data_IF_543178297771
#
_entry.id   IF_543178297771
#
_cell.length_a   1.000
_cell.length_b   1.000
_cell.length_c   1.000
_cell.angle_alpha   90.00
_cell.angle_beta   90.00
_cell.angle_gamma   90.00
#
_symmetry.space_group_name_H-M   'P 1'
#
loop_
_entity.id
_entity.type
_entity.pdbx_description
1 polymer ?
#
# COMPACT_ATOMS: atom_id res chain seq x y z
N UNK A 1 17.27 -3.26 -10.15
CA UNK A 1 16.46 -2.15 -10.63
C UNK A 1 17.78 -2.20 -11.57
N UNK A 2 17.79 -1.57 -13.07
CA UNK A 2 18.41 -1.18 -14.46
C UNK A 2 18.74 -0.10 -13.84
N UNK A 3 20.28 0.14 -14.45
CA UNK A 3 20.58 1.67 -14.34
C UNK A 3 20.15 2.45 -14.58
N UNK A 4 18.88 2.58 -15.69
CA UNK A 4 18.08 3.67 -15.92
C UNK A 4 17.04 4.02 -14.86
N UNK A 5 16.23 3.52 -14.13
CA UNK A 5 15.63 4.14 -12.83
C UNK A 5 16.70 5.18 -11.96
N UNK A 6 17.80 4.53 -11.78
CA UNK A 6 18.67 5.45 -11.12
C UNK A 6 19.11 7.17 -11.63
N UNK A 7 18.97 6.93 -12.74
CA UNK A 7 19.47 8.45 -13.29
C UNK A 7 18.46 9.24 -13.78
N UNK A 8 17.63 8.80 -13.39
CA UNK A 8 15.86 9.31 -13.76
C UNK A 8 15.10 10.17 -12.11
N UNK A 9 15.77 9.01 -11.35
CA UNK A 9 14.96 9.36 -9.88
C UNK A 9 16.12 9.92 -8.79
N UNK A 10 17.40 9.70 -9.18
CA UNK A 10 18.19 10.26 -8.44
C UNK A 10 18.50 9.83 -6.95
N UNK A 11 17.60 9.44 -6.49
CA UNK A 11 17.77 8.38 -5.11
C UNK A 11 17.38 7.36 -4.92
N UNK A 12 17.91 6.50 -4.73
CA UNK A 12 17.68 4.48 -4.23
C UNK A 12 17.02 4.39 -3.28
N UNK A 13 17.69 5.49 -2.23
CA UNK A 13 17.46 5.56 -0.78
C UNK A 13 15.80 5.39 -0.59
N UNK A 14 15.31 6.55 -1.14
CA UNK A 14 13.57 6.77 -0.87
C UNK A 14 12.76 5.80 -1.81
N UNK A 15 13.36 5.30 -2.69
CA UNK A 15 12.56 3.87 -3.46
C UNK A 15 12.43 2.75 -2.50
N UNK A 16 13.63 2.38 -2.18
CA UNK A 16 13.94 1.12 -0.90
C UNK A 16 12.81 1.21 0.25
N UNK A 17 13.00 2.76 0.98
CA UNK A 17 12.12 2.90 1.74
C UNK A 17 10.94 2.74 1.42
N UNK A 18 10.15 3.58 0.72
CA UNK A 18 8.72 3.53 0.14
C UNK A 18 8.64 2.23 -0.38
N UNK A 19 8.98 1.36 -0.63
CA UNK A 19 8.76 -0.16 -1.28
C UNK A 19 8.95 -1.09 0.35
N UNK A 20 9.38 -0.72 1.48
CA UNK A 20 9.74 -1.23 2.63
C UNK A 20 7.70 -0.43 3.46
N UNK A 21 7.23 0.67 2.68
CA UNK A 21 6.78 0.92 3.73
C UNK A 21 5.31 0.83 2.74
N UNK A 22 5.10 0.98 1.52
CA UNK A 22 4.04 0.08 1.15
C UNK A 22 3.93 -1.54 1.31
N UNK A 23 4.81 -1.67 1.40
CA UNK A 23 4.63 -3.41 2.15
C UNK A 23 4.41 -3.59 3.57
N UNK A 24 4.22 -2.65 4.50
CA UNK A 24 4.37 -2.53 5.72
C UNK A 24 2.81 -1.80 5.44
N UNK A 25 2.17 -1.39 4.77
CA UNK A 25 0.29 -0.71 4.42
C UNK A 25 -0.25 -2.21 4.20
N UNK A 26 0.22 -2.93 3.78
CA UNK A 26 -0.27 -4.34 3.40
C UNK A 26 -0.27 -5.34 4.84
N UNK A 27 0.61 -5.14 5.10
CA UNK A 27 1.54 -6.31 6.14
C UNK A 27 0.87 -6.71 7.69
N UNK A 28 1.15 -4.57 8.15
CA UNK A 28 1.22 -4.28 9.70
C UNK A 28 0.01 -3.38 9.30
N UNK A 29 -1.31 -4.16 10.03
CA UNK A 29 -2.67 -3.46 10.70
C UNK A 29 -2.05 -1.77 11.37
N UNK A 30 -1.34 -1.65 12.28
CA UNK A 30 -1.03 -0.75 12.96
C UNK A 30 -0.14 -0.05 12.06
N UNK A 31 0.36 0.30 11.13
CA UNK A 31 0.96 1.06 10.65
C UNK A 31 0.01 1.80 9.15
N UNK A 32 -0.94 0.93 8.80
CA UNK A 32 -1.63 1.04 7.78
C UNK A 32 -1.78 2.36 7.33
N UNK A 33 -2.93 2.94 8.32
CA UNK A 33 -3.38 3.92 8.50
C UNK A 33 -2.35 5.37 8.27
N UNK A 34 -1.54 5.05 8.97
CA UNK A 34 -0.55 6.44 9.35
C UNK A 34 0.98 6.45 7.78
N UNK A 35 0.56 5.27 7.23
CA UNK A 35 1.52 5.16 6.13
C UNK A 35 0.70 5.58 5.14
N UNK A 36 -0.32 5.34 5.06
CA UNK A 36 -1.29 5.65 3.87
C UNK A 36 -1.70 7.34 3.71
N UNK A 37 -1.66 7.77 4.89
CA UNK A 37 -1.75 9.38 5.00
C UNK A 37 -0.50 10.08 4.69
N UNK A 38 0.61 9.03 5.09
CA UNK A 38 1.59 9.98 4.88
C UNK A 38 1.95 10.35 3.11
N UNK A 39 1.49 9.07 2.74
CA UNK A 39 1.43 8.85 1.26
C UNK A 39 0.48 10.21 0.17
N UNK A 40 -0.45 10.34 1.25
CA UNK A 40 -1.71 11.39 1.20
C UNK A 40 -2.59 10.32 0.25
N UNK A 41 -2.65 8.81 0.39
CA UNK A 41 -3.42 7.88 0.07
C UNK A 41 -5.09 8.35 0.55
N UNK A 42 -5.88 8.31 -0.65
CA UNK A 42 -7.31 8.08 0.40
C UNK A 42 -8.39 6.99 0.13
N UNK A 43 -7.79 5.99 -0.79
CA UNK A 43 -8.33 4.44 -0.77
C UNK A 43 -7.22 3.37 -0.51
N UNK A 44 -7.73 2.50 -0.37
CA UNK A 44 -6.40 0.98 -0.15
C UNK A 44 -7.10 -0.40 -1.16
N UNK A 45 -6.32 -0.18 -2.06
CA UNK A 45 -6.79 -1.85 -3.21
C UNK A 45 -6.33 -2.77 -2.97
N UNK A 46 -7.22 -3.53 -3.14
CA UNK A 46 -6.48 -5.27 -2.35
C UNK A 46 -7.04 -6.16 -3.48
N UNK A 47 -6.20 -6.39 -4.74
CA UNK A 47 -6.79 -7.61 -5.44
C UNK A 47 -6.01 -8.53 -5.47
N UNK A 48 -5.51 -9.77 -6.28
CA UNK A 48 -4.87 -10.85 -6.48
C UNK A 48 -3.62 -10.59 -6.37
N UNK A 49 -3.11 -9.60 -7.05
CA UNK A 49 -1.81 -8.81 -7.34
C UNK A 49 -0.89 -8.70 -5.83
N UNK A 50 -1.40 -8.12 -5.04
CA UNK A 50 -1.69 -7.89 -3.58
C UNK A 50 -1.72 -8.82 -2.82
N UNK A 51 -2.51 -9.92 -3.13
CA UNK A 51 -2.51 -10.99 -2.16
C UNK A 51 -2.09 -12.26 -2.14
N UNK A 52 -0.92 -12.28 -3.25
CA UNK A 52 0.20 -13.05 -4.32
C UNK A 52 1.74 -12.44 -3.38
N UNK A 53 1.80 -10.83 -3.37
CA UNK A 53 2.89 -10.36 -3.36
C UNK A 53 3.13 -10.15 -1.50
N UNK A 54 2.12 -9.83 -1.03
CA UNK A 54 2.04 -9.44 0.31
C UNK A 54 1.17 -10.59 1.44
N UNK A 55 1.06 -11.12 2.25
CA UNK A 55 0.73 -10.89 3.66
C UNK A 55 -0.18 -9.99 3.74
N UNK A 56 -1.08 -10.19 3.09
CA UNK A 56 -2.57 -9.09 3.58
C UNK A 56 -3.04 -8.84 4.79
N UNK A 57 -2.71 -8.26 5.60
CA UNK A 57 -3.31 -8.15 7.41
C UNK A 57 -3.31 -6.48 7.30
N UNK A 58 -4.91 -6.30 6.94
CA UNK A 58 -4.87 -5.06 6.91
C UNK A 58 -6.22 -4.57 7.95
N UNK A 59 -6.60 -3.27 8.29
CA UNK A 59 -7.62 -3.12 10.09
C UNK A 59 -8.74 -2.92 9.18
N UNK A 60 -9.68 -4.09 9.02
CA UNK A 60 -10.47 -3.98 8.15
C UNK A 60 -11.63 -3.20 8.68
N UNK A 61 -11.82 -3.47 10.03
CA UNK A 61 -12.55 -2.95 11.17
C UNK A 61 -12.81 -1.51 11.34
N UNK A 62 -11.45 -0.61 10.84
CA UNK A 62 -11.66 0.45 11.17
C UNK A 62 -11.67 1.50 9.51
N UNK A 63 -11.61 0.58 8.41
CA UNK A 63 -11.25 0.65 7.03
C UNK A 63 -12.63 0.97 6.49
N UNK A 64 -13.32 1.51 6.08
CA UNK A 64 -14.64 2.01 4.66
C UNK A 64 -14.41 1.29 3.68
N UNK A 65 -15.13 -0.21 3.66
CA UNK A 65 -15.62 -0.94 1.98
C UNK A 65 -15.76 -0.50 1.68
N UNK A 66 -15.39 0.22 0.20
CA UNK A 66 -16.62 1.14 -0.91
C UNK A 66 -16.91 -0.10 -2.17
N UNK A 67 -15.99 -1.25 -2.23
CA UNK A 67 -15.83 -1.69 -3.15
C UNK A 67 -15.93 -2.94 -3.06
N UNK A 68 -16.43 -4.30 -3.95
CA UNK A 68 -16.31 -5.81 -3.49
C UNK A 68 -17.04 -6.71 -4.54
N UNK A 69 -16.21 -6.76 -5.79
CA UNK A 69 -16.42 -7.98 -6.58
C UNK A 69 -15.24 -8.35 -6.58
N UNK A 70 -15.19 -9.28 -7.55
CA UNK A 70 -14.34 -10.33 -8.68
C UNK A 70 -13.11 -10.56 -7.98
N UNK A 71 -13.07 -10.60 -5.94
CA UNK A 71 -12.17 -10.48 -5.86
C UNK A 71 -11.18 -9.25 -5.57
N UNK A 72 -11.42 -8.25 -5.53
CA UNK A 72 -10.95 -6.96 -5.56
C UNK A 72 -11.92 -6.38 -4.70
N UNK A 73 -11.44 -5.98 -3.06
CA UNK A 73 -11.68 -4.56 -2.09
C UNK A 73 -11.02 -3.52 -2.57
N UNK A 74 -12.03 -2.45 -2.48
CA UNK A 74 -11.58 -0.95 -2.52
C UNK A 74 -11.70 -0.72 -0.99
N UNK A 75 -11.09 0.12 -0.10
CA UNK A 75 -11.23 0.87 1.68
C UNK A 75 -11.25 1.85 1.01
N UNK A 76 -11.79 2.81 1.72
CA UNK A 76 -11.14 4.21 1.95
C UNK A 76 -10.51 4.56 3.23
N UNK A 77 -9.13 5.13 3.10
CA UNK A 77 -8.58 5.63 4.10
C UNK A 77 -9.44 6.85 5.50
N UNK A 78 -9.53 6.25 6.33
CA UNK A 78 -10.53 7.51 7.27
C UNK A 78 -9.63 8.83 7.49
N UNK A 79 -10.28 9.64 6.94
CA UNK A 79 -9.62 11.28 7.03
C UNK A 79 -9.34 11.92 8.67
#
# INVERSE_FOLDING_TARGET
>A
MPFHEYMWRGDEGRITERSVDVRAIYEQPTRTIDLARAYNATLLYVGVEERDRYRVSIPADVLELIYDAEGVQIYRIPG
#
